data_IF_466369605291
#
_entry.id   IF_466369605291
#
_cell.length_a   1.000
_cell.length_b   1.000
_cell.length_c   1.000
_cell.angle_alpha   90.00
_cell.angle_beta   90.00
_cell.angle_gamma   90.00
#
_symmetry.space_group_name_H-M   'P 1'
#
loop_
_entity.id
_entity.type
_entity.pdbx_description
1 polymer ?
#
# COMPACT_ATOMS: atom_id res chain seq x y z
N UNK A 1 -6.88 -18.07 24.62
CA UNK A 1 -5.94 -17.22 26.33
C UNK A 1 -5.38 -18.25 26.85
N UNK A 2 -5.13 -18.81 27.14
CA UNK A 2 -3.77 -19.79 27.98
C UNK A 2 -2.35 -19.66 26.44
N UNK A 3 -3.08 -19.92 25.37
CA UNK A 3 -1.63 -19.45 24.48
C UNK A 3 -1.04 -18.28 24.50
N UNK A 4 -1.61 -17.61 24.54
CA UNK A 4 -1.08 -15.84 24.34
C UNK A 4 -0.50 -15.54 25.52
N UNK A 5 -1.37 -15.96 26.53
CA UNK A 5 -0.07 -15.58 28.26
C UNK A 5 1.51 -16.65 27.99
N UNK A 6 1.21 -17.88 27.39
CA UNK A 6 2.76 -18.86 27.43
C UNK A 6 3.59 -17.89 26.48
N UNK A 7 3.35 -17.26 25.54
CA UNK A 7 4.23 -16.46 24.66
C UNK A 7 4.48 -15.79 24.81
N UNK A 8 3.99 -14.76 25.91
CA UNK A 8 4.19 -13.41 26.31
C UNK A 8 5.54 -13.58 27.01
N UNK A 9 5.25 -15.02 28.09
CA UNK A 9 6.41 -15.04 28.91
C UNK A 9 8.00 -15.62 28.37
N UNK A 10 8.12 -15.84 26.92
CA UNK A 10 9.00 -15.86 25.99
C UNK A 10 9.66 -14.91 25.68
N UNK A 11 8.77 -14.48 24.09
CA UNK A 11 9.04 -13.46 23.92
C UNK A 11 8.74 -11.73 23.92
N UNK A 12 8.00 -11.55 25.12
CA UNK A 12 7.94 -10.27 25.87
C UNK A 12 6.67 -9.84 24.70
N UNK A 13 5.73 -8.62 25.15
CA UNK A 13 4.74 -8.32 24.59
C UNK A 13 4.85 -7.29 23.28
N UNK A 14 6.34 -6.72 23.22
CA UNK A 14 6.91 -6.25 21.90
C UNK A 14 7.36 -7.15 20.54
N UNK A 15 7.80 -8.65 21.42
CA UNK A 15 8.23 -9.66 20.56
C UNK A 15 6.91 -9.94 19.92
N UNK A 16 5.77 -10.18 20.66
CA UNK A 16 4.44 -10.69 20.15
C UNK A 16 4.02 -9.98 19.11
N UNK A 17 3.86 -8.53 19.32
CA UNK A 17 3.55 -7.59 18.21
C UNK A 17 4.48 -7.78 16.70
N UNK A 18 5.62 -7.63 17.18
CA UNK A 18 6.75 -7.62 15.68
C UNK A 18 6.86 -9.09 15.35
N UNK A 19 6.34 -10.24 15.97
CA UNK A 19 6.33 -11.79 15.08
C UNK A 19 4.94 -11.53 14.06
N UNK A 20 3.84 -11.06 15.18
CA UNK A 20 2.63 -11.06 14.25
C UNK A 20 2.75 -10.30 13.03
N UNK A 21 3.67 -8.91 13.26
CA UNK A 21 4.14 -8.08 11.92
C UNK A 21 5.32 -8.74 10.96
N UNK A 22 5.63 -9.72 11.11
CA UNK A 22 6.46 -10.74 10.63
C UNK A 22 5.89 -12.05 9.76
N UNK A 23 5.20 -12.55 10.56
CA UNK A 23 3.96 -13.44 9.61
C UNK A 23 3.35 -12.87 9.03
N UNK A 24 2.78 -11.53 8.80
CA UNK A 24 1.68 -11.35 8.25
C UNK A 24 2.33 -10.47 6.67
N UNK A 25 3.48 -9.83 7.40
CA UNK A 25 4.15 -9.32 6.14
C UNK A 25 4.41 -10.69 5.26
N UNK A 26 4.99 -11.59 5.77
CA UNK A 26 5.31 -12.91 5.11
C UNK A 26 4.10 -13.60 4.03
N UNK A 27 2.96 -13.62 4.28
CA UNK A 27 1.30 -14.04 3.85
C UNK A 27 1.47 -12.86 2.89
N UNK A 28 1.46 -11.70 3.01
CA UNK A 28 1.39 -10.78 2.44
C UNK A 28 2.47 -10.69 0.94
N UNK A 29 3.99 -10.76 1.58
CA UNK A 29 4.75 -10.65 0.36
C UNK A 29 4.91 -11.79 -0.50
N UNK A 30 3.94 -12.83 0.23
CA UNK A 30 4.30 -14.17 -0.99
C UNK A 30 2.82 -14.10 -1.71
N UNK A 31 1.49 -13.36 -1.10
CA UNK A 31 0.47 -13.56 -2.18
C UNK A 31 0.83 -12.06 -3.40
N UNK A 32 1.27 -11.19 -2.35
CA UNK A 32 1.21 -10.01 -3.65
C UNK A 32 2.50 -10.32 -4.68
N UNK A 33 3.51 -10.94 -4.44
CA UNK A 33 3.82 -11.88 -5.57
C UNK A 33 3.37 -12.60 -6.31
N UNK A 34 3.08 -13.79 -6.06
CA UNK A 34 2.11 -14.73 -6.60
C UNK A 34 1.21 -13.81 -7.85
N UNK A 35 0.22 -12.95 -7.11
CA UNK A 35 -0.89 -12.28 -8.08
C UNK A 35 0.54 -11.06 -8.85
N UNK A 36 0.69 -10.79 -8.58
CA UNK A 36 1.70 -9.78 -8.94
C UNK A 36 0.94 -8.13 -8.86
N UNK A 37 0.59 -8.03 -7.31
CA UNK A 37 -0.72 -7.43 -6.82
C UNK A 37 0.07 -5.83 -7.14
N UNK A 38 -0.11 -4.80 -7.74
CA UNK A 38 -0.20 -3.34 -7.92
C UNK A 38 -1.25 -2.48 -8.31
N UNK A 39 -1.40 -1.56 -7.29
CA UNK A 39 -2.31 -0.38 -7.42
C UNK A 39 -2.48 0.06 -9.32
N UNK A 40 -0.62 0.44 -9.24
CA UNK A 40 0.05 0.91 -10.33
C UNK A 40 -1.00 0.61 -11.79
N UNK A 41 -0.76 -0.77 -11.79
CA UNK A 41 -1.19 -1.04 -12.70
C UNK A 41 -2.63 -1.46 -12.92
N UNK A 42 -3.28 -1.20 -11.93
CA UNK A 42 -4.74 -1.39 -12.12
C UNK A 42 -5.22 0.08 -12.50
N UNK A 43 -4.32 1.38 -12.00
CA UNK A 43 -5.02 2.33 -12.64
C UNK A 43 -4.24 2.67 -14.03
N UNK A 44 -3.36 1.87 -14.62
CA UNK A 44 -3.11 2.27 -15.77
C UNK A 44 -3.55 1.30 -16.89
N UNK A 45 -4.12 0.13 -16.21
CA UNK A 45 -5.41 -0.58 -17.06
C UNK A 45 -6.54 -0.07 -17.31
N UNK A 46 -7.04 0.64 -16.30
CA UNK A 46 -8.27 1.52 -16.19
C UNK A 46 -7.83 2.68 -17.27
N UNK A 47 -6.91 3.60 -17.40
CA UNK A 47 -6.45 4.80 -17.96
C UNK A 47 -6.72 4.53 -19.40
N UNK A 48 -6.14 3.07 -20.14
CA UNK A 48 -6.25 2.54 -21.18
C UNK A 48 -7.42 1.59 -21.80
N UNK A 49 -8.26 1.74 -21.03
CA UNK A 49 -9.68 1.30 -21.04
C UNK A 49 -9.84 -0.09 -21.18
N UNK A 50 -8.50 -1.36 -20.72
CA UNK A 50 -8.10 -2.44 -20.94
C UNK A 50 -8.34 -2.82 -19.40
N UNK A 51 -9.77 -3.45 -19.29
CA UNK A 51 -10.06 -4.26 -17.95
C UNK A 51 -9.35 -5.09 -17.71
N UNK A 52 -8.42 -5.42 -17.43
CA UNK A 52 -7.52 -6.95 -17.39
C UNK A 52 -7.39 -7.08 -16.09
N UNK A 53 -6.65 -8.30 -15.91
CA UNK A 53 -6.10 -9.25 -15.16
C UNK A 53 -5.69 -8.42 -13.80
N UNK A 54 -5.12 -7.10 -13.70
CA UNK A 54 -4.43 -6.16 -12.66
C UNK A 54 -5.86 -5.26 -11.79
N UNK A 55 -6.41 -5.18 -12.58
CA UNK A 55 -7.66 -4.46 -11.95
C UNK A 55 -8.49 -5.44 -11.16
N UNK A 56 -8.90 -6.49 -11.64
CA UNK A 56 -9.68 -7.63 -11.37
C UNK A 56 -8.69 -7.68 -10.03
N UNK A 57 -7.62 -8.44 -9.92
CA UNK A 57 -6.84 -8.92 -8.64
C UNK A 57 -7.03 -7.78 -7.60
N UNK A 58 -6.59 -6.66 -7.71
CA UNK A 58 -6.75 -5.30 -6.79
C UNK A 58 -8.27 -5.35 -6.70
N UNK A 59 -9.48 -5.40 -7.03
CA UNK A 59 -10.46 -5.60 -6.81
C UNK A 59 -11.09 -6.37 -6.05
N UNK A 60 -10.58 -7.62 -6.34
CA UNK A 60 -10.25 -8.77 -5.10
C UNK A 60 -10.17 -8.45 -4.05
N UNK A 61 -8.52 -7.99 -3.78
CA UNK A 61 -7.91 -7.99 -2.42
C UNK A 61 -8.88 -6.57 -1.77
N UNK A 62 -9.14 -5.49 -2.37
CA UNK A 62 -10.20 -4.49 -2.07
C UNK A 62 -11.31 -5.37 -1.20
N UNK A 63 -12.03 -5.82 -1.53
CA UNK A 63 -13.29 -6.26 -1.29
C UNK A 63 -13.06 -7.15 -0.27
N UNK A 64 -12.00 -7.93 -0.21
CA UNK A 64 -11.80 -9.09 0.80
C UNK A 64 -11.66 -8.45 1.69
N UNK A 65 -10.66 -7.39 2.00
CA UNK A 65 -10.27 -6.72 2.78
C UNK A 65 -11.21 -6.13 3.62
N UNK A 66 -11.98 -5.18 3.04
CA UNK A 66 -13.49 -4.58 3.46
C UNK A 66 -14.09 -5.20 3.91
N UNK A 67 -14.54 -6.52 3.14
CA UNK A 67 -15.59 -7.62 4.27
C UNK A 67 -14.54 -8.08 5.29
N UNK A 68 -13.58 -8.88 5.28
CA UNK A 68 -12.81 -9.13 6.63
C UNK A 68 -12.84 -7.91 7.88
N UNK A 69 -12.12 -6.67 7.18
CA UNK A 69 -12.39 -5.35 8.44
C UNK A 69 -14.03 -4.94 8.97
N UNK A 70 -14.73 -5.50 7.99
CA UNK A 70 -16.69 -5.25 8.61
C UNK A 70 -16.94 -6.21 9.34
N UNK A 71 -16.38 -7.59 9.16
CA UNK A 71 -16.62 -8.61 10.12
C UNK A 71 -15.96 -8.99 11.54
N UNK A 72 -14.75 -7.80 11.58
CA UNK A 72 -14.02 -7.56 12.95
C UNK A 72 -14.77 -7.10 13.94
N UNK A 73 -15.45 -5.41 13.04
CA UNK A 73 -16.29 -4.96 13.46
C UNK A 73 -17.70 -5.42 14.23
N UNK A 74 -18.29 -6.74 13.14
CA UNK A 74 -19.45 -7.55 13.82
C UNK A 74 -18.74 -8.11 15.31
N UNK A 75 -18.06 -8.83 15.11
CA UNK A 75 -17.13 -9.47 16.02
C UNK A 75 -16.66 -9.18 17.25
N UNK A 76 -16.87 -7.26 17.33
CA UNK A 76 -16.11 -6.51 18.04
C UNK A 76 -14.80 -6.87 18.91
N UNK A 77 -14.17 -7.30 17.58
CA UNK A 77 -12.53 -7.25 18.18
C UNK A 77 -12.38 -5.71 17.76
N UNK A 78 -12.82 -5.65 16.86
CA UNK A 78 -12.53 -3.70 16.40
C UNK A 78 -13.45 -2.87 16.62
N UNK A 79 -13.26 -1.73 17.84
CA UNK A 79 -14.08 -0.69 18.38
C UNK A 79 -13.66 0.55 16.79
N UNK A 80 -14.81 1.32 16.67
CA UNK A 80 -14.41 2.70 15.57
C UNK A 80 -13.94 3.81 16.93
N UNK A 81 -14.45 3.43 17.62
CA UNK A 81 -13.50 4.66 19.17
C UNK A 81 -12.02 4.46 19.37
N UNK A 82 -11.38 3.23 18.85
CA UNK A 82 -10.33 3.12 19.58
C UNK A 82 -9.34 2.75 17.89
N UNK A 83 -9.86 3.03 16.65
CA UNK A 83 -9.31 3.39 15.90
C UNK A 83 -9.04 4.98 15.35
N UNK A 84 -7.88 5.10 15.49
CA UNK A 84 -6.98 6.51 15.55
C UNK A 84 -7.42 6.96 13.99
N UNK A 85 -7.61 5.83 13.26
CA UNK A 85 -7.89 6.68 11.70
C UNK A 85 -9.53 7.51 11.51
N UNK A 86 -10.18 6.91 12.52
CA UNK A 86 -11.76 7.54 12.62
C UNK A 86 -11.96 8.38 14.14
N UNK A 87 -11.13 8.63 15.08
CA UNK A 87 -11.35 9.37 16.24
C UNK A 87 -10.43 11.01 16.21
N UNK A 88 -9.21 10.62 15.29
CA UNK A 88 -8.02 12.04 15.64
C UNK A 88 -8.80 12.57 14.30
N UNK A 89 -8.07 14.13 14.56
CA UNK A 89 -8.41 15.03 13.54
C UNK A 89 -8.04 14.54 12.20
N UNK A 90 -8.40 14.68 10.91
CA UNK A 90 -8.22 14.33 9.71
C UNK A 90 -7.68 15.40 8.66
N UNK A 91 -6.72 14.73 8.46
CA UNK A 91 -6.85 16.17 6.99
C UNK A 91 -6.78 15.58 5.83
N UNK A 92 -7.89 16.38 5.25
CA UNK A 92 -8.14 16.18 3.88
C UNK A 92 -7.79 16.84 2.89
N UNK A 93 -7.01 17.81 3.38
CA UNK A 93 -6.01 18.40 2.00
C UNK A 93 -4.98 17.44 1.62
N UNK A 94 -4.28 17.06 2.96
CA UNK A 94 -2.71 16.15 3.26
C UNK A 94 -3.66 14.69 2.28
N UNK A 95 -5.01 14.25 2.68
CA UNK A 95 -5.26 12.86 1.95
C UNK A 95 -5.57 13.84 -0.33
N UNK A 96 -5.98 14.97 -0.32
CA UNK A 96 -5.70 15.19 -1.76
C UNK A 96 -4.64 15.34 -2.54
N UNK A 97 -3.93 16.20 -1.77
CA UNK A 97 -2.72 16.79 -2.07
C UNK A 97 -1.66 15.52 -2.27
N UNK A 98 -1.80 15.07 -1.13
CA UNK A 98 -0.77 13.29 -0.95
C UNK A 98 -0.86 13.01 -1.58
N UNK A 99 -2.39 12.70 -1.74
CA UNK A 99 -2.90 11.40 -2.65
C UNK A 99 -2.38 11.44 -4.48
N UNK A 100 -2.55 12.87 -4.22
CA UNK A 100 -2.06 13.08 -6.05
C UNK A 100 -0.33 13.07 -6.13
N UNK A 101 0.17 13.47 -5.54
CA UNK A 101 1.23 13.38 -5.56
C UNK A 101 2.39 12.24 -5.51
N UNK A 102 1.60 11.40 -4.49
CA UNK A 102 1.90 9.97 -4.28
C UNK A 102 1.28 8.93 -5.81
N UNK A 103 0.06 9.52 -6.76
CA UNK A 103 -0.17 8.73 -7.82
C UNK A 103 0.61 9.37 -9.13
N UNK A 104 1.02 10.10 -8.57
CA UNK A 104 1.96 10.95 -9.97
C UNK A 104 2.86 10.20 -9.64
N UNK A 105 3.73 10.08 -8.65
CA UNK A 105 4.84 9.44 -8.30
C UNK A 105 4.75 8.04 -8.35
N UNK A 106 3.79 7.16 -8.19
CA UNK A 106 3.94 5.79 -8.46
C UNK A 106 4.21 5.74 -10.32
N UNK A 107 3.48 6.49 -11.24
CA UNK A 107 3.18 5.81 -12.45
C UNK A 107 5.19 6.56 -13.04
N UNK A 108 5.81 7.81 -12.22
CA UNK A 108 6.91 8.31 -12.71
C UNK A 108 7.89 7.25 -12.24
N UNK A 109 7.67 6.40 -11.29
CA UNK A 109 8.39 5.70 -10.41
C UNK A 109 8.57 3.92 -11.21
N UNK A 110 7.59 3.81 -11.88
CA UNK A 110 7.14 2.15 -12.39
C UNK A 110 6.72 1.55 -11.32
N UNK A 111 6.34 1.76 -10.38
CA UNK A 111 5.90 0.77 -9.20
C UNK A 111 4.96 1.54 -7.97
N UNK A 112 4.59 0.89 -7.42
CA UNK A 112 4.01 1.17 -5.86
C UNK A 112 4.85 1.22 -4.71
N UNK A 113 4.64 1.70 -3.55
CA UNK A 113 5.09 1.20 -2.53
C UNK A 113 5.28 -0.32 -2.04
N UNK A 114 4.59 -0.86 -2.04
CA UNK A 114 4.40 -2.66 -1.76
C UNK A 114 5.20 -3.11 -2.98
N UNK A 115 4.81 -3.02 -4.44
CA UNK A 115 5.57 -3.48 -5.09
C UNK A 115 7.35 -3.43 -5.29
N UNK A 116 7.59 -2.27 -4.86
CA UNK A 116 9.27 -1.94 -4.87
C UNK A 116 9.37 -2.88 -3.83
N UNK A 117 9.17 -3.04 -2.88
CA UNK A 117 9.89 -4.07 -1.33
C UNK A 117 9.56 -5.25 -1.97
N UNK A 118 8.25 -5.94 -2.64
CA UNK A 118 8.29 -7.08 -3.49
C UNK A 118 9.59 -7.44 -4.38
N UNK A 119 9.60 -6.70 -5.26
CA UNK A 119 10.50 -6.80 -6.25
C UNK A 119 12.21 -6.67 -5.61
N UNK A 120 12.21 -5.70 -4.71
CA UNK A 120 13.60 -6.09 -3.47
C UNK A 120 13.85 -7.12 -3.31
N UNK A 121 13.33 -8.29 -2.73
CA UNK A 121 12.78 -9.41 -2.37
C UNK A 121 13.47 -10.75 -3.89
N UNK A 122 13.26 -9.97 -4.66
CA UNK A 122 13.42 -10.50 -6.34
C UNK A 122 14.56 -10.88 -6.46
N UNK A 123 15.67 -9.46 -5.90
CA UNK A 123 17.09 -8.94 -6.42
C UNK A 123 17.24 -7.91 -7.10
N UNK A 124 15.80 -6.96 -7.18
CA UNK A 124 15.77 -5.98 -8.54
C UNK A 124 16.04 -4.76 -7.80
N UNK A 125 17.52 -4.35 -8.34
CA UNK A 125 18.25 -3.07 -8.16
C UNK A 125 17.58 -1.78 -8.06
N UNK A 126 16.84 -1.84 -8.94
CA UNK A 126 16.01 -0.69 -9.05
C UNK A 126 15.45 -0.45 -8.39
N UNK A 127 14.55 -1.11 -7.97
CA UNK A 127 13.38 -1.23 -6.94
C UNK A 127 13.87 -1.02 -5.32
N UNK A 128 15.06 -1.56 -5.08
CA UNK A 128 16.31 -1.52 -4.09
C UNK A 128 16.71 0.56 -4.23
N UNK A 129 16.92 1.15 -4.85
CA UNK A 129 17.08 2.68 -4.89
C UNK A 129 16.17 3.18 -4.95
N UNK A 130 14.80 3.31 -5.82
CA UNK A 130 13.53 3.71 -5.50
C UNK A 130 13.09 3.42 -4.28
N UNK A 131 12.91 2.26 -3.76
CA UNK A 131 12.71 1.99 -2.24
C UNK A 131 12.94 2.93 -1.12
N UNK A 132 14.63 3.06 -1.16
CA UNK A 132 15.57 3.96 -0.68
C UNK A 132 15.26 5.32 -0.70
N UNK A 133 15.59 6.07 -1.50
CA UNK A 133 14.71 7.06 -1.83
C UNK A 133 13.19 7.17 -1.45
N UNK A 134 12.27 6.77 -1.55
CA UNK A 134 10.80 6.85 -1.29
C UNK A 134 11.20 6.76 0.48
N UNK A 135 11.76 5.97 1.08
CA UNK A 135 12.14 5.52 2.71
C UNK A 135 12.55 7.23 3.03
N UNK A 136 13.91 7.07 2.11
CA UNK A 136 14.84 8.69 3.07
C UNK A 136 13.59 10.16 2.99
N UNK A 137 12.86 9.92 2.04
CA UNK A 137 11.96 11.10 1.87
C UNK A 137 11.01 11.00 2.51
N UNK A 138 9.83 9.88 2.86
CA UNK A 138 9.59 9.47 3.88
C UNK A 138 9.36 10.03 4.90
N UNK A 139 10.82 9.33 5.85
CA UNK A 139 11.72 9.71 7.03
C UNK A 139 11.58 11.13 6.90
N UNK A 140 12.42 11.79 5.77
CA UNK A 140 12.21 13.72 5.65
C UNK A 140 11.35 14.24 5.94
N UNK A 141 10.01 13.70 5.78
CA UNK A 141 8.37 14.01 5.77
C UNK A 141 8.36 13.85 7.10
N UNK A 142 8.75 12.89 7.50
CA UNK A 142 7.74 12.43 9.18
C UNK A 142 8.12 12.88 10.17
N UNK A 143 9.75 13.31 10.00
CA UNK A 143 10.62 13.87 11.37
C UNK A 143 12.00 14.82 10.89
N UNK A 144 11.97 14.92 9.58
CA UNK A 144 12.83 15.66 8.94
C UNK A 144 12.95 17.20 8.68
N UNK A 145 13.24 17.49 7.64
CA UNK A 145 13.32 18.63 7.46
C UNK A 145 11.96 19.13 6.20
N UNK A 146 11.44 18.11 5.38
CA UNK A 146 10.15 18.31 4.53
C UNK A 146 9.27 18.25 5.50
N UNK A 147 9.21 18.00 7.02
CA UNK A 147 7.67 17.84 7.99
C UNK A 147 7.17 19.12 8.39
N UNK A 148 7.77 20.45 8.56
CA UNK A 148 7.11 22.06 7.96
C UNK A 148 6.04 21.80 7.18
N UNK A 149 6.67 21.77 5.71
CA UNK A 149 5.72 21.89 4.79
C UNK A 149 4.88 21.03 4.52
N UNK A 150 4.65 19.80 4.87
CA UNK A 150 4.05 18.92 5.54
C UNK A 150 2.93 18.69 6.05
N UNK A 151 3.04 19.56 7.30
CA UNK A 151 2.20 20.31 8.29
C UNK A 151 1.56 21.62 7.55
N UNK A 152 2.31 22.54 6.89
CA UNK A 152 1.07 23.37 6.41
C UNK A 152 0.64 22.98 5.03
N UNK A 153 0.50 22.05 4.42
CA UNK A 153 -0.03 21.60 3.46
C UNK A 153 -1.25 20.41 3.93
N UNK A 154 -0.77 19.69 5.34
CA UNK A 154 -2.27 19.67 6.04
C UNK A 154 -3.07 20.51 6.93
N UNK A 155 -2.32 21.41 7.03
CA UNK A 155 -3.23 22.03 8.10
C UNK A 155 -4.14 22.96 6.81
N UNK A 156 -3.92 22.83 5.32
CA UNK A 156 -5.18 24.11 5.02
C UNK A 156 -6.79 23.69 5.22
N UNK A 157 -6.72 22.21 5.42
CA UNK A 157 -8.39 21.45 5.78
C UNK A 157 -8.29 20.08 6.72
N UNK A 158 -8.65 20.69 7.68
CA UNK A 158 -8.89 19.39 8.72
C UNK A 158 -9.83 19.90 9.57
N UNK A 159 -10.38 18.19 9.39
CA UNK A 159 -11.94 17.96 10.11
C UNK A 159 -11.82 17.12 10.89
N UNK A 160 -12.77 17.41 12.03
CA UNK A 160 -12.85 17.08 13.03
C UNK A 160 -13.38 14.72 13.43
N UNK A 161 -12.82 14.20 14.00
CA UNK A 161 -12.69 12.56 14.09
C UNK A 161 -13.94 12.35 13.83
N UNK A 162 -15.04 12.76 14.36
CA UNK A 162 -16.64 12.23 14.05
C UNK A 162 -17.03 12.41 12.97
N UNK A 163 -16.38 13.59 11.73
CA UNK A 163 -17.01 13.10 10.30
C UNK A 163 -15.85 12.41 9.98
N UNK A 164 -15.16 11.81 9.99
CA UNK A 164 -13.91 11.23 8.86
C UNK A 164 -14.79 9.92 9.05
N UNK A 165 -15.64 9.58 9.66
CA UNK A 165 -16.26 8.02 9.89
C UNK A 165 -17.70 7.88 8.80
N UNK A 166 -17.45 7.59 7.75
CA UNK A 166 -18.70 7.32 6.37
C UNK A 166 -19.52 6.78 7.30
N UNK A 167 -19.53 5.70 7.88
CA UNK A 167 -20.67 4.64 8.08
C UNK A 167 -21.70 5.54 9.53
N UNK A 168 -20.70 5.76 10.52
CA UNK A 168 -21.30 6.43 11.77
C UNK A 168 -21.80 7.87 11.14
N UNK A 169 -21.55 8.58 10.36
CA UNK A 169 -21.95 9.76 9.89
C UNK A 169 -23.63 9.47 8.81
N UNK A 170 -23.51 8.17 8.00
CA UNK A 170 -24.72 7.82 7.54
C UNK A 170 -25.40 7.19 8.58
N UNK A 171 -25.48 7.08 9.65
CA UNK A 171 -26.11 6.42 10.67
C UNK A 171 -26.09 4.75 10.39
N UNK A 172 -25.51 4.32 9.40
CA UNK A 172 -24.97 3.17 8.68
C UNK A 172 -24.24 1.79 9.41
N UNK A 173 -25.21 1.06 10.26
CA UNK A 173 -24.21 -0.21 10.76
C UNK A 173 -23.51 -1.11 9.52
N UNK A 174 -22.53 -1.98 10.52
CA UNK A 174 -21.32 -2.64 9.88
C UNK A 174 -21.63 -3.48 8.55
N UNK A 175 -22.59 -3.83 8.96
CA UNK A 175 -23.75 -4.97 7.51
C UNK A 175 -24.16 -4.08 6.26
N UNK A 176 -23.94 -2.22 6.66
CA UNK A 176 -24.19 -1.85 4.99
C UNK A 176 -22.80 -2.36 4.71
N UNK A 177 -21.81 -1.78 5.37
CA UNK A 177 -20.19 -1.88 5.06
C UNK A 177 -19.72 -3.00 4.16
N UNK A 178 -20.41 -4.01 5.04
CA UNK A 178 -20.18 -5.82 4.08
C UNK A 178 -21.01 -6.31 3.36
N UNK A 179 -22.11 -4.99 2.52
CA UNK A 179 -22.36 -4.94 1.51
C UNK A 179 -21.85 -4.20 0.40
N UNK A 180 -21.26 -3.27 0.85
CA UNK A 180 -20.89 -2.35 -0.13
C UNK A 180 -19.51 -3.31 -0.31
N UNK A 181 -18.76 -3.94 0.80
CA UNK A 181 -17.87 -4.98 0.51
C UNK A 181 -18.26 -6.21 -0.94
N UNK A 182 -19.41 -6.82 -0.79
CA UNK A 182 -20.03 -7.72 -1.28
C UNK A 182 -19.98 -7.11 -2.91
N UNK A 183 -20.77 -5.86 -3.10
CA UNK A 183 -20.74 -5.33 -4.59
C UNK A 183 -19.15 -5.03 -5.38
N UNK A 184 -18.39 -4.51 -4.24
CA UNK A 184 -16.80 -4.52 -4.98
C UNK A 184 -16.37 -6.18 -5.24
N UNK A 185 -16.79 -7.20 -4.04
CA UNK A 185 -16.19 -8.56 -4.20
C UNK A 185 -17.29 -8.96 -5.69
N UNK A 186 -18.60 -8.91 -5.99
CA UNK A 186 -19.24 -9.23 -7.08
C UNK A 186 -18.36 -8.62 -7.71
N UNK A 187 -18.63 -7.51 -8.18
CA UNK A 187 -17.50 -6.46 -9.39
C UNK A 187 -16.06 -7.20 -9.58
N UNK A 188 -15.57 -7.34 -8.33
CA UNK A 188 -14.28 -8.42 -8.28
C UNK A 188 -14.15 -9.62 -9.42
N UNK A 189 -14.62 -10.19 -9.00
CA UNK A 189 -15.48 -11.58 -9.82
C UNK A 189 -15.92 -11.71 -11.33
N UNK A 190 -16.91 -10.62 -11.21
CA UNK A 190 -17.12 -10.64 -12.77
C UNK A 190 -15.68 -10.06 -14.22
N UNK A 191 -14.98 -8.89 -13.51
CA UNK A 191 -13.91 -8.45 -13.67
C UNK A 191 -12.76 -10.01 -14.55
N UNK A 192 -12.50 -10.92 -13.01
CA UNK A 192 -11.21 -12.01 -12.58
C UNK A 192 -12.03 -12.82 -13.82
N UNK A 193 -13.40 -13.48 -14.03
CA UNK A 193 -13.85 -14.05 -14.98
C UNK A 193 -14.05 -13.59 -16.71
N UNK A 194 -13.80 -12.26 -16.80
CA UNK A 194 -13.50 -11.70 -17.82
C UNK A 194 -12.89 -12.24 -18.74
N UNK A 195 -11.57 -11.02 -17.38
CA UNK A 195 -10.52 -10.92 -17.70
C UNK A 195 -9.74 -12.50 -17.97
N UNK A 196 -9.87 -13.48 -17.59
CA UNK A 196 -9.26 -15.48 -17.33
C UNK A 196 -8.09 -14.63 -16.31
N UNK A 197 -8.65 -14.20 -15.43
CA UNK A 197 -7.35 -14.21 -14.35
C UNK A 197 -7.38 -15.60 -13.66
N UNK A 198 -5.96 -16.59 -13.92
CA UNK A 198 -5.22 -17.71 -13.60
C UNK A 198 -5.78 -17.56 -11.75
N UNK A 199 -5.55 -19.20 -11.20
CA UNK A 199 -5.78 -19.27 -9.78
C UNK A 199 -4.99 -18.34 -8.71
N UNK A 200 -3.36 -18.03 -9.75
CA UNK A 200 -2.55 -17.82 -9.02
C UNK A 200 -2.78 -15.94 -8.47
N UNK A 201 -3.84 -15.26 -9.52
CA UNK A 201 -4.62 -14.29 -9.89
C UNK A 201 -5.26 -13.94 -8.61
N UNK A 202 -6.76 -15.25 -8.40
CA UNK A 202 -7.47 -15.48 -7.78
C UNK A 202 -7.15 -15.66 -5.89
N UNK A 203 -6.19 -16.68 -6.01
CA UNK A 203 -5.23 -16.80 -4.77
C UNK A 203 -4.56 -15.57 -3.83
N UNK A 204 -3.74 -14.88 -4.64
CA UNK A 204 -3.51 -13.54 -4.07
C UNK A 204 -4.03 -12.83 -4.23
N UNK A 205 -4.76 -12.04 -5.22
CA UNK A 205 -5.36 -10.87 -4.36
C UNK A 205 -6.58 -11.30 -2.90
N UNK A 206 -7.09 -12.77 -3.31
CA UNK A 206 -7.81 -12.68 -1.95
C UNK A 206 -6.66 -12.57 -0.61
N UNK A 207 -5.81 -13.87 -0.85
CA UNK A 207 -4.29 -13.90 0.11
C UNK A 207 -4.23 -11.86 0.91
N UNK A 208 -4.12 -11.19 -0.03
CA UNK A 208 -3.15 -9.32 -0.04
C UNK A 208 -4.33 -8.75 0.76
N UNK A 209 -5.89 -9.32 0.88
CA UNK A 209 -6.97 -8.97 1.19
C UNK A 209 -7.37 -9.90 3.16
N UNK A 210 -7.26 -10.91 3.04
CA UNK A 210 -6.96 -11.61 4.09
C UNK A 210 -5.75 -10.94 4.96
N UNK A 211 -4.37 -10.40 4.49
CA UNK A 211 -3.46 -9.99 5.39
C UNK A 211 -3.78 -8.40 5.70
N UNK A 212 -4.94 -8.28 5.00
CA UNK A 212 -5.19 -6.98 5.86
C UNK A 212 -6.36 -7.01 7.28
N UNK A 213 -6.91 -7.93 6.69
CA UNK A 213 -7.90 -8.37 7.37
C UNK A 213 -6.84 -8.77 9.06
N UNK A 214 -6.17 -9.99 8.66
CA UNK A 214 -5.28 -10.40 9.67
C UNK A 214 -4.14 -9.14 10.24
N UNK A 215 -4.17 -8.02 9.72
CA UNK A 215 -2.99 -7.65 10.35
C UNK A 215 -4.24 -6.48 11.21
N UNK A 216 -5.58 -5.98 10.93
CA UNK A 216 -6.34 -5.50 11.40
C UNK A 216 -6.99 -6.43 12.84
N UNK A 217 -7.13 -7.99 12.98
CA UNK A 217 -7.47 -8.95 13.72
C UNK A 217 -6.00 -8.87 14.73
N UNK A 218 -4.79 -8.91 14.66
CA UNK A 218 -3.70 -8.73 15.12
C UNK A 218 -3.70 -7.95 16.02
N UNK A 219 -4.12 -6.42 15.35
CA UNK A 219 -3.34 -5.45 16.19
C UNK A 219 -4.61 -5.33 17.21
N UNK A 220 -6.03 -5.43 16.85
CA UNK A 220 -7.16 -5.30 17.57
C UNK A 220 -7.05 -5.89 18.51
N UNK A 221 -6.99 -7.46 18.32
CA UNK A 221 -7.17 -8.39 19.77
C UNK A 221 -6.05 -8.04 20.62
N UNK A 222 -4.58 -7.61 20.29
CA UNK A 222 -4.08 -7.69 21.39
C UNK A 222 -4.24 -5.44 22.18
N UNK A 223 -5.02 -4.63 21.61
CA UNK A 223 -5.21 -3.57 22.33
C UNK A 223 -6.08 -4.17 23.43
N UNK A 224 -5.53 -2.95 24.78
CA UNK A 224 -6.07 -3.36 25.59
C UNK A 224 -5.80 -4.69 26.72
N UNK A 225 -5.08 -5.63 25.86
CA UNK A 225 -4.22 -6.74 26.04
C UNK A 225 -3.03 -6.56 26.71
N UNK A 226 -2.16 -5.80 26.50
CA UNK A 226 -0.82 -5.33 26.94
C UNK A 226 -0.46 -4.04 27.40
N UNK A 227 0.26 -3.48 28.37
CA UNK A 227 0.51 -2.76 29.27
C UNK A 227 0.86 -1.54 28.20
N UNK A 228 1.39 -1.84 27.30
CA UNK A 228 2.46 -1.07 26.13
C UNK A 228 0.95 -0.52 25.05
N UNK A 229 0.85 1.02 25.03
CA UNK A 229 -0.09 0.89 23.93
C UNK A 229 -0.32 0.90 22.64
N UNK A 230 -0.54 0.15 22.32
CA UNK A 230 -0.52 -0.98 20.78
C UNK A 230 -0.99 0.42 19.88
N UNK A 231 -0.81 0.73 18.60
CA UNK A 231 -1.66 1.20 18.25
C UNK A 231 -2.10 0.32 16.99
N UNK A 232 -3.79 0.42 16.83
CA UNK A 232 -4.01 -0.33 15.91
C UNK A 232 -4.60 -0.08 14.11
N UNK A 233 -3.37 -0.59 14.22
CA UNK A 233 -2.71 -0.15 12.24
C UNK A 233 -3.13 -1.41 11.62
N UNK A 234 -3.64 -1.34 10.13
CA UNK A 234 -3.36 -2.26 9.84
C UNK A 234 -2.13 -2.24 8.43
N UNK A 235 -2.31 -2.98 6.94
CA UNK A 235 -1.29 -2.94 6.32
C UNK A 235 -0.82 -1.74 5.49
N UNK A 236 0.46 -1.04 5.63
CA UNK A 236 0.83 0.00 5.24
C UNK A 236 2.16 -0.15 4.81
N UNK A 237 2.96 0.97 4.44
CA UNK A 237 4.40 0.53 3.93
C UNK A 237 5.43 1.88 3.67
N UNK A 238 4.71 3.43 3.65
CA UNK A 238 5.29 4.92 3.86
C UNK A 238 6.08 4.56 5.09
N UNK A 239 5.40 4.46 6.31
CA UNK A 239 5.64 4.67 7.68
C UNK A 239 6.63 3.71 8.37
N UNK A 240 6.09 2.28 8.42
CA UNK A 240 7.12 1.09 7.64
C UNK A 240 8.36 1.53 7.64
N UNK A 241 8.45 1.67 5.99
CA UNK A 241 9.81 1.91 5.09
C UNK A 241 10.71 2.76 6.21
N UNK A 242 9.94 4.18 6.39
CA UNK A 242 10.41 5.38 6.92
C UNK A 242 11.11 4.01 8.62
N UNK A 243 10.69 3.98 9.26
CA UNK A 243 11.00 2.89 10.29
C UNK A 243 12.05 2.47 10.48
N UNK A 244 12.08 1.18 9.30
CA UNK A 244 12.97 0.31 8.96
C UNK A 244 14.15 1.41 8.78
N UNK A 245 14.38 2.06 7.79
CA UNK A 245 15.23 3.03 7.79
C UNK A 245 16.23 3.95 8.88
N UNK A 246 15.04 4.61 9.66
CA UNK A 246 15.53 4.49 11.36
C UNK A 246 16.44 3.60 12.31
N UNK A 247 15.91 2.10 11.72
CA UNK A 247 16.26 1.35 12.62
C UNK A 247 17.89 0.83 12.14
N UNK A 248 18.24 0.56 10.95
CA UNK A 248 19.58 0.94 10.44
C UNK A 248 20.39 1.92 11.02
N UNK A 249 20.38 3.49 10.60
CA UNK A 249 20.46 4.60 11.01
C UNK A 249 21.11 4.99 12.20
N UNK A 250 19.73 4.80 13.31
CA UNK A 250 19.82 5.32 14.80
C UNK A 250 18.68 4.36 15.51
N UNK A 251 19.34 2.65 16.20
CA UNK A 251 18.01 2.17 15.96
C UNK A 251 17.31 2.85 17.49
N UNK A 252 15.97 2.94 17.70
CA UNK A 252 15.16 3.59 18.84
C UNK A 252 15.09 2.50 20.05
N UNK A 253 15.26 3.08 21.21
CA UNK A 253 14.95 2.67 22.20
C UNK A 253 13.42 1.24 22.11
N UNK A 254 13.73 0.34 21.10
CA UNK A 254 12.20 -0.65 20.88
C UNK A 254 12.17 -0.84 19.38
N UNK A 255 13.28 -2.26 19.04
CA UNK A 255 13.35 -2.34 17.79
C UNK A 255 12.00 -3.52 17.52
N UNK A 256 11.45 -4.03 18.85
CA UNK A 256 10.47 -5.07 18.12
C UNK A 256 9.22 -3.90 18.25
N UNK A 257 8.72 -3.89 17.38
CA UNK A 257 7.04 -3.26 16.90
C UNK A 257 6.53 -3.80 15.22
N UNK A 258 5.10 -4.11 14.95
CA UNK A 258 4.30 -4.28 14.37
C UNK A 258 4.92 -3.99 12.76
N UNK A 259 5.01 -2.67 12.98
CA UNK A 259 5.41 -1.95 11.72
C UNK A 259 6.68 -2.36 10.94
N UNK A 260 8.20 -2.16 12.09
CA UNK A 260 9.30 -2.62 11.71
C UNK A 260 9.70 -4.07 10.99
N UNK A 261 8.51 -4.76 11.86
CA UNK A 261 8.61 -6.33 11.42
C UNK A 261 7.88 -6.64 10.06
N UNK A 262 7.23 -5.65 9.90
CA UNK A 262 6.38 -5.93 8.64
C UNK A 262 7.05 -5.59 6.96
N UNK A 263 8.00 -5.07 7.47
CA UNK A 263 8.94 -4.77 6.20
C UNK A 263 9.87 -5.83 5.48
N UNK A 264 10.30 -6.43 6.57
CA UNK A 264 11.38 -7.78 6.63
C UNK A 264 10.52 -9.08 6.23
N UNK A 265 9.31 -9.07 6.97
CA UNK A 265 8.53 -9.94 6.37
C UNK A 265 7.90 -9.87 4.99
N UNK A 266 7.45 -8.97 4.44
CA UNK A 266 7.25 -8.58 3.30
C UNK A 266 8.80 -9.11 1.95
N UNK A 267 9.79 -8.58 2.21
CA UNK A 267 10.71 -9.67 2.23
C UNK A 267 11.00 -10.75 1.75
N UNK A 268 11.39 -11.16 2.76
CA UNK A 268 11.00 -12.75 3.04
C UNK A 268 9.95 -13.74 2.48
N UNK A 269 8.46 -13.16 2.72
CA UNK A 269 7.38 -13.66 1.48
C UNK A 269 7.21 -13.21 0.25
N UNK A 270 8.37 -12.38 -0.22
CA UNK A 270 8.38 -12.45 -1.70
C UNK A 270 9.55 -13.06 -2.18
N UNK A 271 10.26 -13.29 -1.30
CA UNK A 271 11.72 -13.86 -1.61
C UNK A 271 11.45 -15.53 -1.68
N UNK A 272 10.83 -15.78 -0.78
CA UNK A 272 10.23 -17.42 -1.12
C UNK A 272 9.31 -17.91 -2.00
N UNK A 273 8.13 -16.89 -2.10
CA UNK A 273 7.40 -16.78 -3.56
C UNK A 273 8.38 -17.07 -4.72
N UNK A 274 9.34 -16.29 -4.69
CA UNK A 274 9.77 -16.21 -5.98
C UNK A 274 11.18 -17.28 -6.57
N UNK A 275 11.74 -17.64 -5.38
CA UNK A 275 12.18 -18.79 -5.33
C UNK A 275 11.70 -20.43 -5.54
N UNK A 276 10.42 -20.63 -4.88
CA UNK A 276 9.66 -21.29 -5.27
C UNK A 276 9.21 -21.54 -6.67
N UNK A 277 8.72 -20.08 -7.38
CA UNK A 277 8.63 -19.82 -8.55
C UNK A 277 9.86 -20.18 -9.51
N UNK A 278 10.95 -20.11 -9.26
CA UNK A 278 12.23 -20.04 -9.84
C UNK A 278 12.33 -18.70 -10.77
N UNK A 279 11.49 -17.43 -10.25
CA UNK A 279 11.48 -16.01 -11.14
C UNK A 279 12.16 -15.42 -10.38
N UNK A 280 13.48 -15.72 -9.43
CA UNK A 280 14.70 -14.89 -8.91
C UNK A 280 15.75 -13.99 -9.58
N UNK A 281 16.13 -13.15 -10.22
CA UNK A 281 16.39 -12.62 -10.93
C UNK A 281 17.11 -11.35 -10.38
N UNK A 282 18.87 -11.38 -10.37
CA UNK A 282 19.49 -9.87 -9.85
C UNK A 282 19.22 -9.35 -11.18
N UNK A 283 18.29 -8.17 -11.32
CA UNK A 283 18.27 -7.08 -12.47
C UNK A 283 18.92 -5.90 -12.00
N UNK A 284 19.94 -5.22 -12.69
CA UNK A 284 20.77 -4.19 -12.52
C UNK A 284 19.88 -2.95 -13.23
N UNK A 285 20.57 -1.75 -13.67
CA UNK A 285 20.43 -0.63 -13.49
C UNK A 285 20.41 -0.75 -15.53
N UNK A 286 19.21 -0.47 -16.37
CA UNK A 286 19.51 -0.25 -17.52
C UNK A 286 19.10 1.15 -17.61
N UNK A 287 19.85 2.24 -18.10
CA UNK A 287 19.50 3.53 -18.96
C UNK A 287 19.36 4.67 -17.91
N UNK A 288 19.90 5.66 -18.47
CA UNK A 288 20.30 6.91 -17.57
C UNK A 288 19.10 8.04 -17.12
N UNK A 289 18.71 8.15 -18.18
CA UNK A 289 17.43 9.26 -18.56
C UNK A 289 16.60 9.27 -17.67
N UNK A 290 16.43 7.58 -17.74
CA UNK A 290 14.83 6.71 -17.52
C UNK A 290 15.09 6.26 -15.73
N UNK A 291 16.58 6.95 -15.04
CA UNK A 291 16.81 6.84 -13.53
C UNK A 291 16.06 7.96 -13.00
N UNK A 292 16.51 9.20 -13.23
CA UNK A 292 16.08 10.69 -12.69
C UNK A 292 14.48 10.56 -12.73
N UNK A 293 14.01 10.31 -14.05
CA UNK A 293 12.38 9.81 -13.25
C UNK A 293 12.06 9.51 -12.40
N UNK A 294 12.49 8.12 -12.18
CA UNK A 294 12.01 7.05 -10.93
C UNK A 294 12.36 7.40 -9.68
N UNK A 295 13.68 8.13 -9.75
CA UNK A 295 14.09 8.83 -8.61
C UNK A 295 13.26 10.17 -7.87
N UNK A 296 13.07 10.63 -9.08
CA UNK A 296 11.94 11.31 -8.91
C UNK A 296 10.41 11.33 -7.97
N UNK A 297 10.01 10.48 -8.94
CA UNK A 297 8.79 9.63 -8.75
C UNK A 297 9.22 8.85 -7.19
N UNK A 298 10.29 8.61 -6.81
CA UNK A 298 9.70 7.73 -5.41
C UNK A 298 9.94 8.72 -4.49
N UNK A 299 10.57 9.89 -4.80
CA UNK A 299 10.67 11.04 -3.72
C UNK A 299 8.92 11.38 -3.64
N UNK A 300 8.08 11.66 -4.69
CA UNK A 300 7.26 12.47 -4.74
C UNK A 300 6.14 11.18 -3.87
N UNK A 301 6.34 9.93 -3.98
CA UNK A 301 5.74 8.86 -3.45
C UNK A 301 5.69 9.21 -1.57
N UNK A 302 7.24 9.46 -1.66
CA UNK A 302 7.18 9.37 0.11
C UNK A 302 6.94 10.27 0.51
N UNK A 303 7.21 11.55 -0.10
CA UNK A 303 6.35 13.00 0.64
C UNK A 303 5.40 12.61 0.62
N UNK A 304 4.28 12.09 -0.23
CA UNK A 304 2.58 12.66 -0.82
C UNK A 304 2.51 11.25 0.30
N UNK A 305 3.04 10.43 0.43
CA UNK A 305 2.52 9.05 1.22
C UNK A 305 2.19 8.95 2.43
N UNK A 306 3.22 10.69 3.18
CA UNK A 306 3.10 10.98 4.39
C UNK A 306 2.12 12.08 4.30
N UNK A 307 1.94 13.00 3.84
CA UNK A 307 0.73 13.62 3.22
C UNK A 307 -0.75 12.96 3.38
N UNK A 308 -0.64 12.16 2.60
CA UNK A 308 -1.91 11.70 2.67
C UNK A 308 -2.07 10.54 3.70
N UNK A 309 -1.59 10.37 4.66
CA UNK A 309 -1.76 9.69 5.86
C UNK A 309 -1.22 7.75 5.54
N UNK A 310 -0.65 7.66 4.04
CA UNK A 310 -0.69 6.12 4.04
C UNK A 310 -0.45 6.23 2.21
N UNK A 311 0.23 5.00 1.92
CA UNK A 311 0.69 4.81 0.63
C UNK A 311 -0.75 3.90 0.06
N UNK A 312 -0.37 3.86 -1.34
CA UNK A 312 -1.72 2.85 -1.87
C UNK A 312 -2.46 1.98 -1.19
N UNK A 313 -1.51 1.05 -0.73
CA UNK A 313 -2.17 -0.26 0.44
C UNK A 313 -2.83 0.47 2.07
N UNK A 314 -2.13 1.45 2.48
CA UNK A 314 -2.43 2.45 3.28
C UNK A 314 -3.81 2.72 3.49
N UNK A 315 -3.84 3.25 2.23
CA UNK A 315 -5.36 4.59 1.76
C UNK A 315 -6.26 3.38 1.50
N UNK A 316 -6.00 2.15 0.83
CA UNK A 316 -6.99 0.72 1.03
C UNK A 316 -7.45 0.68 2.34
N UNK A 317 -6.54 0.24 3.27
CA UNK A 317 -6.43 -0.27 4.56
C UNK A 317 -7.38 0.71 5.84
N UNK A 318 -7.55 1.88 5.63
CA UNK A 318 -7.93 2.79 5.41
C UNK A 318 -9.50 2.98 5.25
N UNK A 319 -9.64 3.14 4.16
CA UNK A 319 -10.63 3.08 3.20
C UNK A 319 -11.35 1.64 3.68
N UNK A 320 -10.99 0.73 4.05
CA UNK A 320 -11.87 -0.56 4.89
C UNK A 320 -12.22 -0.86 6.08
N UNK A 321 -12.03 0.72 6.94
CA UNK A 321 -12.53 1.21 7.95
C UNK A 321 -13.24 2.34 7.64
N UNK A 322 -13.57 2.50 6.42
CA UNK A 322 -14.70 3.61 6.00
C UNK A 322 -13.80 4.81 6.38
N UNK A 323 -12.95 5.31 6.70
CA UNK A 323 -12.09 6.33 6.77
C UNK A 323 -12.29 7.15 5.62
N UNK A 324 -12.86 8.61 5.77
CA UNK A 324 -13.12 10.25 4.87
C UNK A 324 -11.86 10.22 4.49
N UNK A 325 -10.94 10.15 4.86
CA UNK A 325 -9.62 10.22 4.49
C UNK A 325 -8.61 9.04 3.73
N UNK A 326 -8.86 7.87 4.14
CA UNK A 326 -8.30 6.48 3.31
C UNK A 326 -9.39 6.90 2.03
N UNK A 327 -10.91 7.24 1.91
CA UNK A 327 -11.10 7.33 0.30
C UNK A 327 -10.83 8.50 -0.27
N UNK A 328 -10.60 9.64 0.11
CA UNK A 328 -10.44 10.64 -0.54
C UNK A 328 -9.06 10.25 -0.96
N UNK A 329 -7.71 9.68 0.01
CA UNK A 329 -6.68 9.56 -0.62
C UNK A 329 -6.59 8.55 -1.80
N UNK A 330 -7.40 7.60 -1.60
CA UNK A 330 -7.73 6.19 -2.33
C UNK A 330 -7.38 6.65 -4.33
N UNK A 331 -8.77 7.83 -3.83
CA UNK A 331 -9.72 8.35 -5.18
C UNK A 331 -8.78 9.15 -5.62
N UNK A 332 -7.57 9.82 -5.10
CA UNK A 332 -6.89 11.06 -5.33
C UNK A 332 -5.44 10.43 -6.03
N UNK A 333 -5.08 9.25 -5.42
CA UNK A 333 -3.99 8.24 -5.62
C UNK A 333 -4.41 7.62 -7.29
N UNK A 334 -5.64 7.33 -7.05
CA UNK A 334 -6.24 6.44 -8.48
C UNK A 334 -6.38 7.42 -9.85
N UNK A 335 -6.89 8.86 -9.81
CA UNK A 335 -7.07 9.54 -10.35
C UNK A 335 -5.60 10.43 -10.79
N UNK A 336 -4.97 10.96 -10.31
CA UNK A 336 -3.66 11.39 -10.53
C UNK A 336 -3.00 10.28 -10.96
N UNK A 337 -2.74 9.22 -10.65
CA UNK A 337 -2.48 7.73 -11.62
C UNK A 337 -2.22 7.69 -13.06
N UNK A 338 -4.06 7.88 -13.01
CA UNK A 338 -4.95 7.72 -14.13
C UNK A 338 -4.70 9.15 -15.71
N UNK A 339 -4.40 10.39 -14.56
CA UNK A 339 -3.49 11.37 -15.69
C UNK A 339 -2.14 11.76 -16.07
N UNK A 340 -1.46 11.44 -14.82
CA UNK A 340 -0.07 11.15 -15.20
C UNK A 340 -0.02 9.96 -16.18
N UNK A 341 -0.47 8.95 -16.46
CA UNK A 341 -0.38 7.89 -17.67
C UNK A 341 -0.70 8.74 -18.24
N UNK A 342 -1.73 9.17 -19.16
CA UNK A 342 -2.47 9.59 -19.96
C UNK A 342 -1.96 10.78 -20.39
N UNK A 343 -0.86 11.75 -19.75
CA UNK A 343 -0.51 12.55 -19.96
C UNK A 343 0.61 12.34 -20.70
N UNK A 344 1.36 11.75 -19.58
CA UNK A 344 3.20 11.76 -19.38
C UNK A 344 3.53 10.20 -19.94
N UNK A 345 2.76 8.72 -19.63
CA UNK A 345 3.62 7.53 -20.04
C UNK A 345 3.25 7.39 -21.52
N UNK A 346 2.28 7.54 -21.74
CA UNK A 346 1.62 7.64 -23.14
C UNK A 346 2.06 8.47 -24.54
N UNK A 347 3.05 9.93 -23.68
CA UNK A 347 3.79 10.40 -24.77
C UNK A 347 4.89 10.34 -24.85
N UNK A 348 5.69 9.50 -23.68
CA UNK A 348 7.10 9.35 -23.97
C UNK A 348 6.75 7.90 -24.54
N UNK A 349 6.16 6.75 -24.62
CA UNK A 349 6.09 5.38 -25.08
C UNK A 349 5.85 6.02 -27.06
N UNK A 350 5.10 6.80 -27.04
CA UNK A 350 4.76 7.53 -28.34
C UNK A 350 5.98 7.89 -29.06
N UNK A 351 6.67 8.94 -28.44
CA UNK A 351 8.13 9.51 -28.82
C UNK A 351 9.25 8.50 -29.22
N UNK A 352 9.35 6.71 -28.17
CA UNK A 352 10.18 6.37 -27.93
C UNK A 352 10.40 5.47 -28.92
N UNK A 353 9.26 5.19 -29.87
CA UNK A 353 8.61 4.35 -31.27
C UNK A 353 9.62 5.39 -32.24
N UNK A 354 10.55 4.66 -33.15
CA UNK A 354 11.50 5.45 -34.12
C UNK A 354 9.58 5.96 -35.20
N UNK A 355 9.92 6.59 -35.93
CA UNK A 355 9.19 6.99 -36.70
C UNK A 355 9.23 5.98 -37.94
N UNK A 356 8.62 4.71 -37.97
CA UNK A 356 9.09 3.82 -38.93
C UNK A 356 8.16 4.09 -39.98
N UNK A 357 8.56 5.18 -40.95
CA UNK A 357 7.57 5.36 -42.65
C UNK A 357 7.25 4.18 -42.95
N UNK A 358 6.45 3.99 -44.13
CA UNK A 358 5.89 2.96 -44.58
C UNK A 358 6.80 2.11 -45.19
N UNK A 359 8.09 2.01 -45.22
CA UNK A 359 8.90 1.29 -46.02
C UNK A 359 10.00 0.60 -44.62
N UNK A 360 9.91 0.78 -43.82
CA UNK A 360 10.69 0.07 -42.86
C UNK A 360 11.96 0.31 -42.55
N UNK A 361 12.69 1.52 -43.18
CA UNK A 361 14.27 1.80 -43.13
C UNK A 361 14.24 2.97 -42.24
N UNK A 362 15.16 2.84 -41.36
CA UNK A 362 15.33 3.78 -40.10
C UNK A 362 16.17 4.97 -41.13
N UNK A 363 15.62 6.06 -40.91
CA UNK A 363 16.16 7.16 -41.07
C UNK A 363 17.51 7.58 -40.42
N UNK A 364 18.86 7.70 -40.90
CA UNK A 364 19.62 7.89 -40.65
C UNK A 364 19.92 9.59 -40.22
N UNK A 365 20.17 10.25 -38.73
CA UNK A 365 19.92 11.14 -38.18
C UNK A 365 21.45 12.24 -38.77
N UNK A 366 21.21 13.02 -39.74
CA UNK A 366 22.20 13.72 -39.56
C UNK A 366 22.39 15.13 -39.01
#
# INVERSE_FOLDING_TARGET
MDYLLSFTDVFGESGLLALGGLVIGIIFGFAAQRSRFCLRSAAVEFSRAEFGAKLAIWLLAFSTGVILTQLLFGFEILAASEIRQLTLQGSLSGSIIGGAMFGAGMVLARGCSSRMLVLAGQGNLRAVLNGLVFAVTAQASLRGILHPVRDELAGLWVVSGERLDILGNLGMDHVAGILIGLVWLASGIFFALRSGVGLKGWLGGIGVGVAVGLAWAWTGMLNGQVFIPVKIESLTFTGPSANTLMLFLSPPTGIWRFDVALVPGVVIGSFLASAWARELRLEGFSGGPSMTRYLLGAALMGFGGMLAGGCAVGSLTNASVFALTGWLALLSIFLSAVATDHYLDRQLERHARPDVGEAGTPIPAS
#
